data_IF_703524628476
#
_entry.id   IF_703524628476
#
_cell.length_a   1.000
_cell.length_b   1.000
_cell.length_c   1.000
_cell.angle_alpha   90.00
_cell.angle_beta   90.00
_cell.angle_gamma   90.00
#
_symmetry.space_group_name_H-M   'P 1'
#
loop_
_entity.id
_entity.type
_entity.pdbx_description
1 polymer ?
#
# COMPACT_ATOMS: atom_id res chain seq x y z
N UNK A 1 48.55 26.21 -21.74
CA UNK A 1 47.18 26.22 -21.81
C UNK A 1 46.85 24.97 -21.53
N UNK A 2 46.48 24.60 -20.31
CA UNK A 2 45.95 23.12 -20.04
C UNK A 2 44.71 24.13 -19.14
N UNK A 3 43.38 24.10 -19.39
CA UNK A 3 42.02 24.12 -18.40
C UNK A 3 40.99 23.16 -19.26
N UNK A 4 41.17 21.62 -19.23
CA UNK A 4 39.82 21.08 -19.93
C UNK A 4 39.87 19.72 -19.43
N UNK A 5 39.74 19.62 -18.24
CA UNK A 5 39.03 18.52 -17.41
C UNK A 5 38.38 18.84 -15.85
N UNK A 6 37.05 19.42 -15.94
CA UNK A 6 36.21 19.60 -15.15
C UNK A 6 34.50 20.01 -15.51
N UNK A 7 33.91 19.58 -16.39
CA UNK A 7 32.87 19.79 -17.20
C UNK A 7 32.03 18.72 -17.22
N UNK A 8 32.45 17.30 -17.35
CA UNK A 8 31.84 16.10 -17.37
C UNK A 8 31.44 15.03 -16.37
N UNK A 9 31.53 15.43 -14.65
CA UNK A 9 30.66 14.87 -13.84
C UNK A 9 29.65 15.86 -12.91
N UNK A 10 29.31 17.11 -13.30
CA UNK A 10 28.04 17.43 -13.27
C UNK A 10 26.54 16.76 -13.80
N UNK A 11 27.12 16.38 -15.02
CA UNK A 11 25.42 16.01 -15.94
C UNK A 11 25.18 14.31 -15.42
N UNK A 12 25.78 13.71 -14.94
CA UNK A 12 25.73 12.42 -14.82
C UNK A 12 24.71 12.19 -13.08
N UNK A 13 25.38 12.87 -12.25
CA UNK A 13 24.63 12.83 -10.99
C UNK A 13 23.66 13.10 -10.93
N UNK A 14 23.30 14.73 -11.59
CA UNK A 14 21.78 14.88 -11.70
C UNK A 14 20.81 13.73 -12.23
N UNK A 15 20.72 13.49 -13.34
CA UNK A 15 19.93 12.41 -13.78
C UNK A 15 20.09 10.99 -12.98
N UNK A 16 20.66 10.69 -11.93
CA UNK A 16 20.66 9.54 -11.15
C UNK A 16 19.95 10.23 -10.21
N UNK A 17 20.15 11.35 -9.52
CA UNK A 17 19.51 11.75 -8.15
C UNK A 17 17.98 12.23 -8.61
N UNK A 18 17.29 12.42 -9.88
CA UNK A 18 15.83 12.33 -10.38
C UNK A 18 15.35 11.22 -10.26
N UNK A 19 15.60 10.23 -10.94
CA UNK A 19 15.45 8.64 -11.18
C UNK A 19 15.36 7.99 -9.69
N UNK A 20 16.80 8.97 -8.65
CA UNK A 20 16.06 8.25 -7.63
C UNK A 20 15.43 8.46 -6.65
N UNK A 21 14.81 9.65 -7.02
CA UNK A 21 13.43 10.17 -6.30
C UNK A 21 12.32 9.42 -6.40
N UNK A 22 12.30 9.55 -7.85
CA UNK A 22 10.94 9.03 -8.97
C UNK A 22 10.69 7.52 -7.94
N UNK A 23 11.93 6.48 -8.01
CA UNK A 23 11.46 4.91 -7.31
C UNK A 23 11.59 5.36 -5.68
N UNK A 24 12.23 6.04 -5.35
CA UNK A 24 11.54 6.35 -3.49
C UNK A 24 10.00 6.84 -3.11
N UNK A 25 9.55 7.59 -4.52
CA UNK A 25 7.91 8.02 -4.13
C UNK A 25 7.30 7.09 -4.92
N UNK A 26 7.64 6.07 -5.74
CA UNK A 26 6.63 4.72 -6.15
C UNK A 26 7.17 4.07 -4.84
N UNK A 27 7.93 3.30 -4.23
CA UNK A 27 8.14 2.79 -3.31
C UNK A 27 7.21 2.91 -2.09
N UNK A 28 7.40 4.29 -2.08
CA UNK A 28 6.15 4.85 -0.95
C UNK A 28 4.60 4.81 -1.19
N UNK A 29 4.42 5.23 -2.34
CA UNK A 29 3.19 4.65 -2.92
C UNK A 29 2.50 3.52 -2.63
N UNK A 30 3.53 2.63 -3.27
CA UNK A 30 3.07 0.86 -2.67
C UNK A 30 3.14 0.51 -1.73
N UNK A 31 4.13 1.10 -0.21
CA UNK A 31 3.54 1.06 0.52
C UNK A 31 2.61 1.12 1.27
N UNK A 32 2.27 2.16 0.86
CA UNK A 32 0.90 3.11 1.38
C UNK A 32 -0.70 2.12 0.79
N UNK A 33 -0.35 1.91 -0.14
CA UNK A 33 -1.03 1.01 -0.50
C UNK A 33 -1.57 -0.12 -0.39
N UNK A 34 -0.46 -0.36 0.02
CA UNK A 34 -0.18 -1.95 0.91
C UNK A 34 -0.77 -2.39 2.41
N UNK A 35 -0.26 -0.92 2.48
CA UNK A 35 -1.38 -0.70 4.10
C UNK A 35 -2.80 -0.39 3.98
N UNK A 36 -3.06 0.42 3.13
CA UNK A 36 -4.63 0.41 2.91
C UNK A 36 -5.59 -0.56 2.48
N UNK A 37 -4.74 -1.38 1.91
CA UNK A 37 -5.67 -3.22 1.20
C UNK A 37 -5.19 -4.16 2.45
N UNK A 38 -4.50 -4.06 3.66
CA UNK A 38 -4.48 -4.79 4.64
C UNK A 38 -5.11 -4.40 5.31
N UNK A 39 -5.52 -2.98 5.92
CA UNK A 39 -6.69 -2.42 6.42
C UNK A 39 -8.11 -2.63 6.32
N UNK A 40 -8.38 -2.30 4.67
CA UNK A 40 -9.43 -2.82 4.00
C UNK A 40 -9.88 -4.17 4.09
N UNK A 41 -8.82 -5.60 4.49
CA UNK A 41 -9.50 -6.98 4.33
C UNK A 41 -9.64 -7.35 6.04
N UNK A 42 -9.17 -6.80 6.64
CA UNK A 42 -9.78 -6.34 8.10
C UNK A 42 -10.59 -5.95 8.59
N UNK A 43 -11.00 -4.60 8.18
CA UNK A 43 -12.30 -3.47 8.44
C UNK A 43 -13.26 -4.33 7.68
N UNK A 44 -13.23 -5.07 6.30
CA UNK A 44 -14.01 -6.12 5.79
C UNK A 44 -14.65 -7.04 6.34
N UNK A 45 -13.37 -7.89 6.33
CA UNK A 45 -13.55 -9.22 7.59
C UNK A 45 -14.33 -8.77 8.75
N UNK A 46 -14.04 -7.93 9.41
CA UNK A 46 -14.84 -7.86 10.90
C UNK A 46 -16.45 -7.37 10.14
N UNK A 47 -16.71 -6.49 9.21
CA UNK A 47 -17.66 -5.94 9.07
C UNK A 47 -18.88 -7.51 8.66
N UNK A 48 -17.99 -7.98 7.73
CA UNK A 48 -19.03 -8.90 7.15
C UNK A 48 -18.80 -10.64 7.34
N UNK A 49 -18.58 -11.21 8.76
CA UNK A 49 -18.09 -12.53 8.72
C UNK A 49 -18.48 -13.03 7.75
N UNK A 50 -19.53 -13.11 6.88
CA UNK A 50 -19.93 -14.26 6.42
C UNK A 50 -18.82 -14.26 4.57
N UNK A 51 -18.29 -12.90 4.95
CA UNK A 51 -17.44 -13.02 3.39
C UNK A 51 -16.02 -13.32 3.91
N UNK A 52 -15.68 -13.03 5.15
CA UNK A 52 -14.17 -13.04 5.56
C UNK A 52 -13.75 -14.30 5.07
N UNK A 53 -14.12 -15.24 4.78
CA UNK A 53 -13.32 -16.53 4.15
C UNK A 53 -12.67 -16.41 2.86
N UNK A 54 -14.01 -15.77 2.60
CA UNK A 54 -13.03 -15.68 0.54
C UNK A 54 -12.31 -14.49 0.44
N UNK A 55 -12.32 -13.66 1.60
CA UNK A 55 -11.95 -12.14 1.65
C UNK A 55 -10.22 -12.28 2.04
N UNK A 56 -10.14 -13.16 2.99
CA UNK A 56 -9.01 -14.03 3.22
C UNK A 56 -8.21 -15.06 2.53
N UNK A 57 -8.89 -15.35 1.56
CA UNK A 57 -8.71 -16.34 0.26
C UNK A 57 -7.87 -15.45 -0.25
N UNK A 58 -8.74 -14.65 -1.02
CA UNK A 58 -8.17 -14.01 -2.02
C UNK A 58 -7.15 -13.00 -1.54
N UNK A 59 -7.38 -12.44 -0.53
CA UNK A 59 -6.16 -11.67 -0.01
C UNK A 59 -4.82 -12.57 0.22
N UNK A 60 -5.00 -13.83 0.40
CA UNK A 60 -3.44 -14.70 0.35
C UNK A 60 -2.79 -15.01 -1.16
N UNK A 61 -3.89 -15.41 -1.93
CA UNK A 61 -3.36 -14.97 -3.09
C UNK A 61 -2.91 -14.06 -3.79
N UNK A 62 -3.05 -12.70 -3.91
CA UNK A 62 -2.73 -11.17 -3.66
C UNK A 62 -1.27 -11.12 -3.07
N UNK A 63 -1.13 -11.59 -1.80
CA UNK A 63 0.09 -11.54 -0.86
C UNK A 63 1.24 -12.50 -1.86
N UNK A 64 0.80 -13.37 -2.20
CA UNK A 64 1.94 -14.34 -2.83
C UNK A 64 2.91 -13.93 -3.96
N UNK A 65 1.79 -12.47 -4.65
CA UNK A 65 2.80 -11.89 -5.73
C UNK A 65 3.27 -10.51 -5.32
N UNK A 66 3.24 -9.96 -4.03
CA UNK A 66 4.29 -9.13 -3.54
C UNK A 66 5.85 -9.57 -3.94
N UNK A 67 6.43 -7.97 -3.93
CA UNK A 67 7.90 -8.00 -3.94
C UNK A 67 8.09 -8.34 -2.57
N UNK A 68 9.65 -8.37 -2.52
CA UNK A 68 10.75 -8.45 -1.87
C UNK A 68 10.49 -7.81 -0.39
N UNK A 69 10.58 -6.44 -1.18
CA UNK A 69 10.56 -5.02 -0.10
C UNK A 69 9.15 -4.77 0.26
N UNK A 70 8.37 -5.19 -0.16
CA UNK A 70 7.00 -4.83 0.28
C UNK A 70 6.66 -6.23 1.41
N UNK A 71 7.00 -7.61 1.13
CA UNK A 71 7.30 -8.23 2.10
C UNK A 71 8.12 -8.07 3.76
N UNK A 72 9.00 -8.01 3.02
CA UNK A 72 9.76 -7.44 4.46
C UNK A 72 9.39 -6.21 4.98
N UNK A 73 8.79 -4.81 4.52
CA UNK A 73 8.10 -3.78 4.94
C UNK A 73 6.93 -4.11 6.03
N UNK A 74 6.24 -5.13 5.48
CA UNK A 74 5.23 -5.63 5.79
C UNK A 74 5.11 -6.33 7.51
N UNK A 75 6.79 -6.32 7.88
CA UNK A 75 6.91 -7.41 8.81
C UNK A 75 7.78 -6.03 9.88
N UNK A 76 7.66 -4.10 9.60
CA UNK A 76 8.02 -3.44 10.24
C UNK A 76 6.80 -2.84 11.12
N UNK A 77 7.16 -2.22 11.82
CA UNK A 77 6.17 -1.53 13.39
C UNK A 77 5.86 -0.36 12.24
N UNK A 78 6.46 0.08 11.56
CA UNK A 78 5.51 1.05 10.80
C UNK A 78 4.68 0.66 9.77
N UNK A 79 4.60 -0.53 9.20
CA UNK A 79 3.35 -1.35 8.72
C UNK A 79 1.95 -1.22 9.84
N UNK A 80 2.52 -1.99 10.84
CA UNK A 80 1.82 -2.65 12.00
C UNK A 80 0.79 -1.08 12.60
N UNK A 81 1.68 0.12 12.40
CA UNK A 81 0.95 1.30 12.91
C UNK A 81 0.24 1.67 12.28
N UNK A 82 0.86 2.19 11.12
CA UNK A 82 -0.19 2.78 9.48
C UNK A 82 -1.55 1.62 9.22
N UNK A 83 -1.29 0.23 9.28
CA UNK A 83 -2.22 -0.42 9.19
C UNK A 83 -3.13 0.05 10.34
N UNK A 84 -3.33 -0.15 11.75
CA UNK A 84 -3.99 -0.18 12.77
C UNK A 84 -4.75 0.95 12.43
N UNK A 85 -4.09 2.35 11.93
CA UNK A 85 -4.50 4.10 12.20
C UNK A 85 -5.80 4.12 10.79
N UNK A 86 -5.52 3.43 9.59
CA UNK A 86 -6.13 2.89 8.10
C UNK A 86 -7.45 2.21 8.96
N UNK A 87 -6.96 1.22 9.25
CA UNK A 87 -8.27 0.44 10.22
C UNK A 87 -9.04 0.95 11.03
N UNK A 88 -8.85 1.62 12.09
CA UNK A 88 -9.49 2.41 12.59
C UNK A 88 -10.44 3.69 12.71
N UNK A 89 -9.90 4.43 10.87
CA UNK A 89 -10.19 5.64 10.07
C UNK A 89 -11.53 4.86 9.47
N UNK A 90 -10.96 3.50 8.65
CA UNK A 90 -12.22 3.28 8.10
C UNK A 90 -13.61 2.65 8.59
N UNK A 91 -13.30 1.62 9.74
CA UNK A 91 -14.22 1.43 10.81
C UNK A 91 -15.10 2.49 11.14
N UNK A 92 -14.25 3.57 11.21
CA UNK A 92 -15.64 5.07 11.36
C UNK A 92 -16.41 5.18 9.89
N UNK A 93 -15.28 5.24 9.38
CA UNK A 93 -16.30 6.01 7.95
C UNK A 93 -17.22 4.69 7.48
N UNK A 94 -17.20 3.89 7.56
CA UNK A 94 -18.12 2.59 7.52
C UNK A 94 -19.14 2.45 8.11
N UNK A 95 -19.39 3.34 8.98
CA UNK A 95 -20.27 3.05 10.24
C UNK A 95 -20.99 4.13 9.72
N UNK A 96 -20.86 5.15 9.07
CA UNK A 96 -21.41 6.19 8.30
C UNK A 96 -22.65 6.20 7.66
N UNK A 97 -23.78 6.30 7.61
CA UNK A 97 -24.98 5.69 7.03
C UNK A 97 -24.45 6.11 4.87
N UNK A 98 -23.71 7.03 4.72
CA UNK A 98 -23.09 7.74 3.60
C UNK A 98 -22.40 7.02 2.93
N UNK A 99 -21.73 6.25 3.70
CA UNK A 99 -20.12 4.86 3.31
C UNK A 99 -20.98 4.07 3.55
N UNK A 100 -21.93 3.38 4.10
CA UNK A 100 -22.45 1.48 3.86
C UNK A 100 -22.93 1.53 2.74
N UNK A 101 -23.19 1.64 1.70
CA UNK A 101 -23.19 0.87 0.42
C UNK A 101 -21.88 0.95 -0.29
N UNK A 102 -21.15 1.80 -0.09
CA UNK A 102 -19.35 1.91 -0.66
C UNK A 102 -18.67 0.97 0.04
N UNK A 103 -18.60 0.85 1.24
CA UNK A 103 -17.97 -0.51 2.07
C UNK A 103 -18.47 -1.68 1.60
N UNK A 104 -19.56 -1.96 1.97
CA UNK A 104 -20.60 -3.14 1.45
C UNK A 104 -20.09 -3.33 -0.39
N UNK A 105 -20.21 -2.63 -1.28
CA UNK A 105 -19.12 -2.98 -2.24
C UNK A 105 -18.38 -3.61 -2.50
N UNK A 106 -17.13 -2.72 -1.86
CA UNK A 106 -16.13 -2.70 -1.66
C UNK A 106 -15.73 -4.20 -0.79
N UNK A 107 -16.27 -4.90 0.03
CA UNK A 107 -16.13 -6.26 0.64
C UNK A 107 -16.71 -6.86 0.19
N UNK A 108 -17.28 -6.76 -0.86
CA UNK A 108 -18.47 -7.84 -2.16
C UNK A 108 -17.19 -7.81 -3.34
N UNK A 109 -16.84 -6.76 -3.43
CA UNK A 109 -15.97 -7.16 -4.59
C UNK A 109 -14.17 -7.87 -4.30
N UNK A 110 -13.80 -7.50 -2.71
CA UNK A 110 -12.90 -7.99 -2.28
C UNK A 110 -12.89 -9.59 -1.80
N UNK A 111 -14.20 -10.05 -1.77
CA UNK A 111 -14.61 -11.19 -1.70
C UNK A 111 -14.72 -12.00 -3.25
N UNK A 112 -14.68 -11.10 -4.43
CA UNK A 112 -15.34 -11.78 -5.25
C UNK A 112 -16.73 -11.62 -5.59
N UNK A 113 -17.26 -11.19 -5.37
CA UNK A 113 -18.81 -11.48 -5.36
C UNK A 113 -19.55 -9.84 -5.79
#
# INVERSE_FOLDING_TARGET
MKLAAVITTLSLAATCAHAQSKQDFQAALDREMHVIDAATVATCSALHPDLAQDIDKNWRQNLAALSADLTEYRKTDAFAKAKAKYEQEQTLEARKPANQKVFQGTCKAMAGR
#
